data_IF_169517702941
#
_entry.id   IF_169517702941
#
_cell.length_a   1.000
_cell.length_b   1.000
_cell.length_c   1.000
_cell.angle_alpha   90.00
_cell.angle_beta   90.00
_cell.angle_gamma   90.00
#
_symmetry.space_group_name_H-M   'P 1'
#
loop_
_entity.id
_entity.type
_entity.pdbx_description
1 polymer ?
#
# COMPACT_ATOMS: atom_id res chain seq x y z
N UNK A 1 22.78 -8.65 13.69
CA UNK A 1 21.74 -7.55 13.93
C UNK A 1 20.51 -8.06 15.45
N UNK A 2 20.14 -7.26 16.27
CA UNK A 2 18.84 -7.97 16.62
C UNK A 2 17.62 -8.52 16.61
N UNK A 3 17.06 -9.54 16.50
CA UNK A 3 16.19 -10.24 15.69
C UNK A 3 15.08 -8.60 15.16
N UNK A 4 14.42 -7.98 16.36
CA UNK A 4 13.64 -6.97 16.54
C UNK A 4 13.80 -6.13 15.00
N UNK A 5 15.16 -5.81 15.17
CA UNK A 5 15.29 -4.92 13.76
C UNK A 5 15.60 -5.47 12.56
N UNK A 6 15.71 -7.12 12.64
CA UNK A 6 15.67 -7.84 11.24
C UNK A 6 14.12 -7.86 11.13
N UNK A 7 12.78 -7.73 11.67
CA UNK A 7 11.47 -8.09 11.58
C UNK A 7 10.73 -6.45 11.45
N UNK A 8 11.36 -5.83 11.90
CA UNK A 8 11.24 -4.36 11.50
C UNK A 8 11.55 -3.72 9.80
N UNK A 9 12.70 -4.22 9.33
CA UNK A 9 13.33 -3.90 8.28
C UNK A 9 13.01 -4.69 7.33
N UNK A 10 12.33 -5.78 7.33
CA UNK A 10 11.39 -6.80 6.59
C UNK A 10 10.33 -6.03 6.53
N UNK A 11 9.43 -6.02 7.83
CA UNK A 11 8.04 -5.36 7.02
C UNK A 11 8.02 -3.65 6.90
N UNK A 12 9.03 -2.87 6.76
CA UNK A 12 9.49 -1.72 6.06
C UNK A 12 9.39 -2.21 4.78
N UNK A 13 10.40 -3.00 4.36
CA UNK A 13 10.47 -3.22 2.90
C UNK A 13 9.21 -3.69 2.36
N UNK A 14 8.56 -4.87 2.70
CA UNK A 14 7.08 -5.59 2.33
C UNK A 14 6.57 -4.25 2.14
N UNK A 15 6.08 -3.31 3.05
CA UNK A 15 5.49 -2.81 2.64
C UNK A 15 5.52 -1.51 1.82
N UNK A 16 6.70 -1.04 1.69
CA UNK A 16 7.47 -0.42 0.28
C UNK A 16 7.25 -0.99 -0.88
N UNK A 17 7.64 -2.61 -1.43
CA UNK A 17 7.09 -2.94 -2.30
C UNK A 17 6.18 -3.26 -2.85
N UNK A 18 5.55 -3.37 -1.33
CA UNK A 18 3.93 -3.74 -2.17
C UNK A 18 2.69 -2.39 -2.20
N UNK A 19 3.26 -1.24 -1.58
CA UNK A 19 2.69 0.09 -2.18
C UNK A 19 3.41 0.55 -3.31
N UNK A 20 4.63 -0.19 -3.81
CA UNK A 20 5.16 0.34 -5.05
C UNK A 20 4.36 -0.71 -5.54
N UNK A 21 4.03 -2.04 -5.95
CA UNK A 21 3.06 -2.74 -6.51
C UNK A 21 1.59 -2.21 -6.83
N UNK A 22 0.62 -1.27 -5.51
CA UNK A 22 -0.76 -0.87 -6.13
C UNK A 22 -0.20 0.63 -6.59
N UNK A 23 1.24 1.16 -6.74
CA UNK A 23 1.38 2.00 -8.00
C UNK A 23 1.41 1.35 -9.09
N UNK A 24 1.55 0.23 -9.51
CA UNK A 24 1.51 -0.11 -10.88
C UNK A 24 -0.20 -0.62 -11.13
N UNK A 25 -0.95 -1.19 -10.23
CA UNK A 25 -2.01 -1.45 -10.46
C UNK A 25 -2.96 -0.27 -10.66
N UNK A 26 -2.68 0.62 -10.37
CA UNK A 26 -3.33 2.18 -10.36
C UNK A 26 -2.87 2.90 -11.92
N UNK A 27 -1.78 2.57 -12.18
CA UNK A 27 -1.33 3.10 -13.82
C UNK A 27 -2.08 1.78 -14.68
N UNK A 28 -2.35 0.65 -14.17
CA UNK A 28 -2.84 -0.44 -15.13
C UNK A 28 -4.35 0.33 -15.56
N UNK A 29 -4.77 0.54 -14.50
CA UNK A 29 -6.21 1.23 -14.40
C UNK A 29 -7.36 -0.84 -14.75
N UNK A 30 -6.53 -1.60 -14.69
CA UNK A 30 -7.68 -2.80 -14.51
C UNK A 30 -8.56 -2.98 -13.52
N UNK A 31 -7.86 -2.30 -12.67
CA UNK A 31 -8.70 -2.31 -10.89
C UNK A 31 -7.79 -2.72 -10.09
N UNK A 32 -7.96 -2.73 -8.94
CA UNK A 32 -7.45 -2.50 -7.36
C UNK A 32 -8.11 -3.46 -6.24
N UNK A 33 -7.53 -4.08 -5.17
CA UNK A 33 -8.54 -4.38 -4.17
C UNK A 33 -9.46 -3.68 -3.83
N UNK A 34 -10.42 -4.33 -2.96
CA UNK A 34 -11.68 -3.36 -3.01
C UNK A 34 -11.65 -2.29 -1.82
N UNK A 35 -10.54 -1.95 -1.04
CA UNK A 35 -10.07 -1.66 0.10
C UNK A 35 -9.89 -0.34 -0.91
N UNK A 36 -8.45 -0.09 -1.84
CA UNK A 36 -7.83 0.70 -2.98
C UNK A 36 -8.41 1.05 -3.06
N UNK A 37 -9.67 0.44 -4.04
CA UNK A 37 -10.81 0.84 -5.14
C UNK A 37 -11.75 1.66 -4.24
N UNK A 38 -11.94 1.92 -3.15
CA UNK A 38 -13.04 2.24 -2.17
C UNK A 38 -12.14 3.59 -1.88
N UNK A 39 -11.27 3.72 -1.30
CA UNK A 39 -10.42 5.01 -0.92
C UNK A 39 -10.12 5.77 -2.14
N UNK A 40 -9.54 5.42 -3.28
CA UNK A 40 -9.24 6.08 -4.36
C UNK A 40 -10.49 6.43 -4.85
N UNK A 41 -11.99 6.08 -4.94
CA UNK A 41 -12.94 6.36 -4.87
C UNK A 41 -13.72 7.34 -4.44
N UNK A 42 -13.36 7.97 -3.22
CA UNK A 42 -13.69 8.66 -1.91
C UNK A 42 -12.99 9.36 -2.40
N UNK A 43 -11.51 9.41 -2.40
CA UNK A 43 -10.42 10.26 -2.68
C UNK A 43 -10.60 11.14 -4.06
N UNK A 44 -11.53 10.90 -5.26
CA UNK A 44 -11.89 11.24 -6.18
C UNK A 44 -12.68 12.92 -5.74
N UNK A 45 -13.49 12.63 -4.61
CA UNK A 45 -14.27 13.99 -4.14
C UNK A 45 -13.84 14.80 -2.87
N UNK A 46 -12.28 14.82 -2.95
CA UNK A 46 -11.49 15.22 -1.97
C UNK A 46 -10.41 16.13 -2.22
N UNK A 47 -10.25 17.20 -2.09
CA UNK A 47 -9.44 18.39 -2.67
C UNK A 47 -7.53 17.92 -2.46
N UNK A 48 -7.31 17.05 -1.90
CA UNK A 48 -6.05 16.74 -1.15
C UNK A 48 -5.11 15.65 -1.30
N UNK A 49 -4.16 15.28 -1.73
CA UNK A 49 -3.31 14.29 -1.88
C UNK A 49 -3.89 12.84 -1.56
N UNK A 50 -3.55 11.81 -2.27
CA UNK A 50 -3.89 10.75 -1.88
C UNK A 50 -2.97 10.33 -1.08
N UNK A 51 -2.19 10.27 -0.44
CA UNK A 51 -1.17 9.79 0.55
C UNK A 51 -1.48 10.53 1.67
N UNK A 52 -2.03 11.60 1.81
CA UNK A 52 -2.55 12.08 2.81
C UNK A 52 -4.30 12.00 3.01
N UNK A 53 -4.72 11.55 2.04
CA UNK A 53 -5.94 11.11 2.19
C UNK A 53 -6.07 10.07 2.82
N UNK A 54 -5.21 8.68 2.57
CA UNK A 54 -5.26 7.21 2.73
C UNK A 54 -4.83 7.13 4.00
N UNK A 55 -3.82 8.20 4.67
CA UNK A 55 -3.59 7.83 6.07
C UNK A 55 -4.38 8.46 7.16
N UNK A 56 -5.17 9.53 6.35
CA UNK A 56 -6.51 9.94 7.54
C UNK A 56 -7.47 8.87 7.60
N UNK A 57 -7.33 8.10 6.34
CA UNK A 57 -8.98 7.14 6.27
C UNK A 57 -8.55 5.77 7.26
N UNK A 58 -6.94 5.37 7.00
CA UNK A 58 -6.70 4.45 7.98
C UNK A 58 -6.40 4.42 9.31
N UNK A 59 -5.51 6.17 9.86
CA UNK A 59 -6.16 6.03 11.08
C UNK A 59 -7.55 6.35 11.67
N UNK A 60 -8.31 7.14 10.87
CA UNK A 60 -9.80 6.72 11.44
C UNK A 60 -10.22 5.35 11.66
N UNK A 61 -9.60 4.32 10.57
CA UNK A 61 -10.18 2.53 10.26
C UNK A 61 -9.60 2.26 11.88
N UNK A 62 -8.46 2.87 12.17
CA UNK A 62 -7.27 2.44 13.69
C UNK A 62 -8.12 3.00 14.69
N UNK A 63 -8.82 3.84 15.27
CA UNK A 63 -9.67 4.22 15.99
C UNK A 63 -10.42 3.93 16.15
N UNK A 64 -11.35 3.07 15.29
CA UNK A 64 -12.39 2.26 15.64
C UNK A 64 -11.83 1.20 15.88
N UNK A 65 -10.39 0.34 15.45
CA UNK A 65 -10.04 -1.30 15.68
C UNK A 65 -9.38 -0.47 17.55
N UNK A 66 -9.06 0.30 17.23
CA UNK A 66 -8.75 0.42 19.50
C UNK A 66 -9.66 0.66 20.06
N UNK A 67 -10.99 0.81 19.84
CA UNK A 67 -12.20 0.79 20.55
C UNK A 67 -12.56 -1.12 20.75
N UNK A 68 -12.55 -1.23 19.63
CA UNK A 68 -12.91 -2.80 19.61
C UNK A 68 -11.76 -4.24 19.66
N UNK A 69 -10.45 -4.09 19.49
CA UNK A 69 -9.79 -4.94 19.78
C UNK A 69 -8.12 -4.18 19.75
N UNK A 70 -7.80 -3.52 20.86
CA UNK A 70 -6.13 -2.61 21.00
C UNK A 70 -5.15 -4.00 20.85
N UNK A 71 -5.61 -5.02 21.01
CA UNK A 71 -4.25 -6.27 21.09
C UNK A 71 -3.74 -6.50 19.27
N UNK A 72 -4.44 -5.83 18.26
CA UNK A 72 -3.88 -6.21 17.17
C UNK A 72 -3.25 -5.03 16.36
N UNK A 73 -3.10 -3.74 17.08
CA UNK A 73 -2.34 -2.69 16.81
C UNK A 73 -1.01 -2.58 17.23
N UNK A 74 -0.27 -2.69 15.96
CA UNK A 74 1.72 -3.10 16.10
C UNK A 74 2.15 -2.04 15.91
N UNK A 75 3.44 -1.46 16.10
CA UNK A 75 4.01 -0.84 15.34
C UNK A 75 4.53 -1.25 13.39
N UNK A 76 3.85 -2.29 13.03
CA UNK A 76 3.79 -2.52 11.49
C UNK A 76 3.00 -1.91 10.71
N UNK A 77 1.28 -1.56 12.14
CA UNK A 77 0.42 -0.84 11.41
C UNK A 77 0.50 0.39 11.16
N UNK A 78 1.39 1.42 11.97
CA UNK A 78 1.76 2.58 11.91
C UNK A 78 2.73 2.59 11.16
N UNK A 79 3.49 1.94 10.72
CA UNK A 79 4.43 2.04 9.47
C UNK A 79 3.68 1.48 7.99
N UNK A 80 2.59 0.98 8.04
CA UNK A 80 1.89 0.76 7.22
C UNK A 80 0.73 2.49 6.53
N UNK A 81 -0.10 2.74 7.76
CA UNK A 81 -0.70 4.00 7.57
C UNK A 81 -0.13 4.99 7.10
N UNK A 82 1.35 5.40 7.25
CA UNK A 82 1.76 6.08 7.27
C UNK A 82 2.94 6.05 5.89
N UNK A 83 2.84 4.81 5.39
CA UNK A 83 4.14 4.80 4.64
C UNK A 83 3.48 4.71 3.19
N UNK A 84 2.57 3.51 3.46
CA UNK A 84 1.69 2.63 2.14
C UNK A 84 1.28 4.18 1.51
N UNK A 85 0.25 5.05 1.82
CA UNK A 85 -0.21 5.71 0.76
C UNK A 85 0.56 6.58 0.27
N UNK A 86 1.71 6.72 1.18
CA UNK A 86 2.45 8.26 -0.14
C UNK A 86 3.56 7.19 -1.18
N UNK A 87 3.98 5.95 -0.84
CA UNK A 87 4.07 4.95 -2.16
C UNK A 87 3.61 4.60 -3.08
N UNK A 88 2.39 4.39 -2.64
CA UNK A 88 1.25 4.20 -3.72
C UNK A 88 1.03 6.09 -4.60
N UNK A 89 1.15 7.06 -4.18
CA UNK A 89 0.87 8.37 -4.56
C UNK A 89 2.32 8.38 -5.65
N UNK A 90 3.72 8.02 -4.53
CA UNK A 90 4.60 8.51 -5.60
C UNK A 90 4.83 7.57 -6.86
N UNK A 91 4.45 6.30 -6.79
CA UNK A 91 4.84 4.91 -7.53
C UNK A 91 3.71 5.54 -8.65
N UNK A 92 2.49 5.85 -8.66
CA UNK A 92 1.13 6.06 -9.73
C UNK A 92 1.91 7.71 -10.17
N UNK A 93 2.44 8.54 -9.60
CA UNK A 93 3.13 9.67 -10.40
C UNK A 93 3.98 9.31 -10.95
N UNK A 94 4.78 8.54 -10.40
CA UNK A 94 6.22 7.87 -11.39
C UNK A 94 5.87 7.70 -12.55
N UNK A 95 4.81 6.21 -12.84
CA UNK A 95 4.05 6.08 -13.93
C UNK A 95 3.64 6.70 -14.62
N UNK A 96 2.81 7.70 -14.56
CA UNK A 96 1.99 8.49 -15.14
C UNK A 96 3.55 9.25 -15.94
N UNK A 97 3.92 9.91 -14.87
CA UNK A 97 5.24 11.06 -15.55
C UNK A 97 6.31 10.35 -16.55
N UNK A 98 6.32 9.20 -16.03
CA UNK A 98 7.34 8.48 -17.28
C UNK A 98 6.77 8.11 -18.76
N UNK A 99 5.89 7.35 -18.47
CA UNK A 99 5.00 6.92 -19.62
C UNK A 99 3.13 7.22 -19.41
N UNK A 100 3.42 8.46 -20.41
CA UNK A 100 2.17 8.97 -20.70
C UNK A 100 1.32 7.96 -21.74
N UNK A 101 0.08 8.41 -21.21
CA UNK A 101 -0.67 7.66 -22.44
C UNK A 101 0.11 5.74 -22.71
N UNK A 102 0.12 5.11 -21.75
CA UNK A 102 0.29 3.46 -21.93
C UNK A 102 -0.81 2.72 -22.74
N UNK A 103 -0.14 1.94 -23.70
CA UNK A 103 -1.26 1.12 -24.47
C UNK A 103 -1.99 0.27 -23.87
N UNK A 104 -2.12 -1.30 -24.40
CA UNK A 104 -3.35 -1.85 -23.39
C UNK A 104 -1.89 -3.22 -23.08
N UNK A 105 -1.07 -3.44 -24.17
CA UNK A 105 0.12 -4.30 -23.69
C UNK A 105 0.75 -3.93 -22.39
N UNK A 106 1.24 -2.28 -22.28
CA UNK A 106 1.75 -2.20 -21.49
C UNK A 106 1.08 -1.68 -20.12
N UNK A 107 -0.63 -1.77 -19.69
CA UNK A 107 -0.97 -1.87 -19.11
C UNK A 107 -1.02 -3.19 -18.61
N UNK A 108 -1.29 -4.47 -19.39
CA UNK A 108 -1.00 -5.59 -18.61
C UNK A 108 -0.05 -5.71 -18.33
N UNK A 109 1.04 -5.84 -19.23
CA UNK A 109 2.43 -5.81 -18.45
C UNK A 109 2.53 -4.97 -16.89
N UNK A 110 2.07 -4.19 -16.79
CA UNK A 110 2.36 -3.49 -15.16
C UNK A 110 1.21 -4.09 -14.30
N UNK A 111 0.16 -5.24 -15.22
CA UNK A 111 -0.91 -5.93 -13.72
C UNK A 111 0.23 -6.60 -13.76
N UNK A 112 0.92 -7.78 -14.48
CA UNK A 112 1.56 -9.00 -14.40
C UNK A 112 2.30 -8.90 -13.27
N UNK A 113 3.22 -7.51 -13.73
CA UNK A 113 4.55 -7.54 -13.01
C UNK A 113 3.76 -7.27 -11.89
N UNK A 114 3.40 -6.41 -11.39
CA UNK A 114 2.42 -5.84 -10.28
C UNK A 114 2.30 -6.99 -9.41
N UNK A 115 1.42 -7.89 -9.69
CA UNK A 115 1.21 -9.11 -9.06
C UNK A 115 2.20 -9.82 -8.88
N UNK A 116 3.04 -9.73 -9.36
CA UNK A 116 4.45 -11.24 -8.69
C UNK A 116 5.21 -9.87 -7.83
N UNK A 117 5.22 -8.55 -7.63
CA UNK A 117 5.46 -7.82 -6.65
C UNK A 117 4.97 -7.47 -5.87
N UNK A 118 3.49 -8.18 -5.47
CA UNK A 118 2.49 -8.32 -4.33
C UNK A 118 2.87 -8.98 -3.47
N UNK A 119 2.74 -10.44 -4.70
CA UNK A 119 3.26 -11.55 -3.63
C UNK A 119 4.71 -11.66 -3.62
N UNK A 120 5.47 -10.93 -3.37
CA UNK A 120 6.91 -10.76 -2.95
C UNK A 120 6.70 -10.05 -1.92
N UNK A 121 6.27 -8.58 -1.19
CA UNK A 121 6.00 -8.08 -0.58
C UNK A 121 5.36 -8.42 0.44
N UNK A 122 4.28 -8.79 0.13
CA UNK A 122 3.25 -9.28 1.21
C UNK A 122 3.84 -10.91 1.80
N UNK A 123 4.44 -11.75 1.03
CA UNK A 123 5.15 -12.12 1.92
C UNK A 123 6.37 -12.49 2.73
N UNK A 124 7.28 -10.88 2.56
CA UNK A 124 8.01 -10.32 3.32
C UNK A 124 7.41 -9.50 4.19
N UNK A 125 5.58 -8.84 4.14
CA UNK A 125 5.56 -8.50 4.82
C UNK A 125 5.02 -9.26 6.34
N UNK A 126 4.41 -10.55 5.67
CA UNK A 126 3.33 -11.22 6.66
C UNK A 126 4.93 -12.08 7.43
N UNK A 127 6.25 -12.81 7.29
CA UNK A 127 7.05 -12.96 7.63
C UNK A 127 7.84 -11.79 8.38
N UNK A 128 7.27 -10.64 9.08
CA UNK A 128 7.70 -9.42 9.81
C UNK A 128 7.06 -10.08 10.94
N UNK A 129 5.82 -10.30 11.22
CA UNK A 129 5.24 -10.44 12.37
C UNK A 129 5.12 -9.39 13.30
N UNK A 130 4.73 -8.10 13.38
CA UNK A 130 4.41 -7.20 14.18
C UNK A 130 3.55 -6.16 14.47
N UNK A 131 2.60 -7.24 14.28
CA UNK A 131 1.27 -6.40 14.26
C UNK A 131 0.37 -7.14 13.02
N UNK A 132 -0.93 -7.23 13.37
CA UNK A 132 -1.95 -8.14 12.65
C UNK A 132 -1.38 -8.55 10.84
N UNK A 133 -0.88 -9.79 10.61
CA UNK A 133 -0.47 -10.15 9.70
C UNK A 133 -1.34 -11.26 8.81
N UNK A 134 -3.11 -10.31 8.99
CA UNK A 134 -4.44 -11.52 8.60
C UNK A 134 -5.44 -10.18 8.86
#
# INVERSE_FOLDING_TARGET
MKEKNRRIIMTIFGVLVSGFSVGMFNFSAFGMDPFQVFAHGVWNHVPIGFGTFYAILNIIMLIFIFFIDRHKIGLGTLINIFLLGYVVEFSSWLFETRIPNPTISIRILFLIVGIIILCFGSSLYFIGDLGVSA
#
